data_IF_516425934588
#
_entry.id   IF_516425934588
#
_cell.length_a   1.000
_cell.length_b   1.000
_cell.length_c   1.000
_cell.angle_alpha   90.00
_cell.angle_beta   90.00
_cell.angle_gamma   90.00
#
_symmetry.space_group_name_H-M   'P 1'
#
loop_
_entity.id
_entity.type
_entity.pdbx_description
1 polymer ?
#
# COMPACT_ATOMS: atom_id res chain seq x y z
N UNK A 1 -85.06 52.28 -19.49
CA UNK A 1 -84.71 51.44 -17.80
C UNK A 1 -84.00 50.69 -18.39
N UNK A 2 -83.52 50.17 -19.97
CA UNK A 2 -82.92 48.42 -20.26
C UNK A 2 -81.51 49.25 -20.68
N UNK A 3 -80.77 50.06 -20.08
CA UNK A 3 -79.24 49.94 -20.37
C UNK A 3 -78.37 49.82 -18.57
N UNK A 4 -79.00 49.21 -17.77
CA UNK A 4 -78.39 49.03 -16.60
C UNK A 4 -78.11 47.95 -16.54
N UNK A 5 -78.79 46.77 -16.65
CA UNK A 5 -79.17 45.39 -16.53
C UNK A 5 -78.43 44.75 -17.76
N UNK A 6 -77.89 45.18 -18.73
CA UNK A 6 -76.90 44.77 -19.72
C UNK A 6 -75.28 44.61 -19.05
N UNK A 7 -75.02 45.88 -18.31
CA UNK A 7 -73.38 46.13 -17.74
C UNK A 7 -73.51 45.01 -16.28
N UNK A 8 -74.60 45.07 -15.70
CA UNK A 8 -74.96 44.10 -14.84
C UNK A 8 -74.49 42.61 -15.07
N UNK A 9 -74.83 42.45 -15.96
CA UNK A 9 -74.48 40.57 -16.76
C UNK A 9 -73.56 40.68 -17.09
N UNK A 10 -72.35 42.01 -17.75
CA UNK A 10 -71.32 41.67 -18.39
C UNK A 10 -70.49 41.94 -17.16
N UNK A 11 -70.24 42.39 -15.87
CA UNK A 11 -69.58 41.91 -14.62
C UNK A 11 -69.86 40.82 -13.96
N UNK A 12 -70.88 40.78 -14.08
CA UNK A 12 -71.56 38.71 -13.29
C UNK A 12 -70.25 37.72 -14.45
N UNK A 13 -70.44 37.93 -15.58
CA UNK A 13 -69.69 37.42 -16.76
C UNK A 13 -68.12 37.39 -16.22
N UNK A 14 -67.68 38.62 -16.26
CA UNK A 14 -66.02 38.71 -16.26
C UNK A 14 -65.54 38.22 -14.21
N UNK A 15 -66.73 38.35 -13.32
CA UNK A 15 -66.51 37.99 -12.09
C UNK A 15 -66.39 36.46 -12.14
N UNK A 16 -67.11 35.64 -13.03
CA UNK A 16 -66.95 34.11 -13.10
C UNK A 16 -65.90 33.91 -13.56
N UNK A 17 -65.64 34.52 -14.38
CA UNK A 17 -64.54 34.00 -15.28
C UNK A 17 -63.10 34.28 -14.87
N UNK A 18 -62.92 35.17 -13.52
CA UNK A 18 -62.02 35.80 -12.64
C UNK A 18 -61.64 34.44 -11.58
N UNK A 19 -62.79 34.00 -11.33
CA UNK A 19 -63.01 32.99 -10.22
C UNK A 19 -62.75 32.04 -10.77
N UNK A 20 -63.37 31.36 -12.13
CA UNK A 20 -62.78 30.43 -12.18
C UNK A 20 -60.77 30.16 -12.64
N UNK A 21 -60.66 31.54 -13.34
CA UNK A 21 -58.83 31.74 -13.14
C UNK A 21 -58.26 31.21 -12.31
N UNK A 22 -58.78 31.90 -11.11
CA UNK A 22 -58.45 31.33 -9.51
C UNK A 22 -58.34 30.29 -9.41
N UNK A 23 -59.53 29.73 -9.39
CA UNK A 23 -59.36 27.89 -8.93
C UNK A 23 -58.51 27.32 -9.87
N UNK A 24 -58.74 27.88 -11.48
CA UNK A 24 -57.19 26.88 -11.73
C UNK A 24 -56.28 26.55 -11.52
N UNK A 25 -55.74 28.18 -11.08
CA UNK A 25 -54.32 28.57 -10.79
C UNK A 25 -54.20 27.88 -9.46
N UNK A 26 -55.06 27.93 -8.56
CA UNK A 26 -55.24 27.24 -7.23
C UNK A 26 -54.77 25.77 -7.38
N UNK A 27 -55.46 25.14 -7.94
CA UNK A 27 -55.47 23.42 -8.34
C UNK A 27 -53.73 23.04 -9.13
N UNK A 28 -52.81 24.46 -10.02
CA UNK A 28 -51.94 24.34 -10.58
C UNK A 28 -50.92 24.23 -9.13
N UNK A 29 -51.33 25.15 -8.26
CA UNK A 29 -50.15 25.41 -7.42
C UNK A 29 -50.22 24.33 -6.20
N UNK A 30 -51.23 23.42 -6.15
CA UNK A 30 -51.75 22.58 -5.27
C UNK A 30 -50.25 21.32 -6.34
N UNK A 31 -51.05 20.98 -7.44
CA UNK A 31 -49.87 20.06 -8.22
C UNK A 31 -48.69 20.34 -8.13
N UNK A 32 -48.05 21.55 -8.27
CA UNK A 32 -46.64 21.88 -7.76
C UNK A 32 -46.08 21.62 -6.23
N UNK A 33 -46.97 21.61 -5.52
CA UNK A 33 -46.80 21.48 -4.00
C UNK A 33 -46.67 20.12 -3.91
N UNK A 34 -47.49 19.33 -4.21
CA UNK A 34 -47.79 17.96 -4.30
C UNK A 34 -46.31 17.46 -4.84
N UNK A 35 -46.48 18.02 -5.81
CA UNK A 35 -44.71 17.39 -6.87
C UNK A 35 -43.35 17.94 -6.27
N UNK A 36 -43.53 19.23 -5.98
CA UNK A 36 -42.30 19.10 -4.55
C UNK A 36 -42.31 18.26 -3.37
N UNK A 37 -43.12 18.37 -2.83
CA UNK A 37 -43.06 17.31 -1.22
C UNK A 37 -42.66 16.06 -1.46
N UNK A 38 -42.82 15.49 -3.23
CA UNK A 38 -42.28 14.23 -3.11
C UNK A 38 -40.99 14.45 -3.79
N UNK A 39 -40.74 15.49 -4.24
CA UNK A 39 -39.25 15.59 -4.35
C UNK A 39 -38.28 16.08 -2.87
N UNK A 40 -38.69 16.60 -2.08
CA UNK A 40 -37.63 16.38 -0.79
C UNK A 40 -38.31 15.65 -0.32
N UNK A 41 -38.85 14.54 -0.08
CA UNK A 41 -38.85 13.15 0.70
C UNK A 41 -37.86 12.52 -0.03
N UNK A 42 -37.90 12.49 -1.65
CA UNK A 42 -36.84 11.86 -2.61
C UNK A 42 -35.22 11.89 -2.26
N UNK A 43 -35.27 13.71 -1.99
CA UNK A 43 -34.20 13.97 -1.37
C UNK A 43 -33.44 13.66 0.07
N UNK A 44 -34.47 13.57 1.01
CA UNK A 44 -34.56 13.41 2.52
C UNK A 44 -33.79 11.38 2.33
N UNK A 45 -34.61 10.66 1.37
CA UNK A 45 -34.34 9.27 1.29
C UNK A 45 -32.32 9.68 0.78
N UNK A 46 -31.98 9.91 0.01
CA UNK A 46 -30.81 10.24 -0.55
C UNK A 46 -30.22 10.31 0.17
N UNK A 47 -30.34 11.72 1.27
CA UNK A 47 -29.09 12.30 2.53
C UNK A 47 -29.11 11.18 3.38
N UNK A 48 -30.03 10.34 3.87
CA UNK A 48 -30.01 8.84 4.76
C UNK A 48 -29.50 8.33 4.12
N UNK A 49 -29.37 8.11 2.77
CA UNK A 49 -28.11 6.62 1.79
C UNK A 49 -26.88 7.19 1.89
N UNK A 50 -26.18 8.64 2.25
CA UNK A 50 -25.13 9.03 2.09
C UNK A 50 -24.71 8.93 3.66
N UNK A 51 -25.45 9.64 4.23
CA UNK A 51 -24.96 9.00 5.88
C UNK A 51 -24.66 7.60 5.97
N UNK A 52 -25.31 6.81 5.35
CA UNK A 52 -25.58 5.21 5.86
C UNK A 52 -23.94 4.83 5.15
N UNK A 53 -23.73 5.01 3.57
CA UNK A 53 -22.20 5.44 2.86
C UNK A 53 -21.18 5.78 3.70
N UNK A 54 -21.16 6.96 4.49
CA UNK A 54 -20.22 7.73 5.36
C UNK A 54 -19.70 7.34 6.64
N UNK A 55 -20.59 6.46 7.21
CA UNK A 55 -20.70 5.40 8.75
C UNK A 55 -19.88 4.16 7.65
N UNK A 56 -20.27 3.69 6.92
CA UNK A 56 -19.51 2.38 6.42
C UNK A 56 -17.82 2.46 6.24
N UNK A 57 -18.01 3.86 5.32
CA UNK A 57 -16.54 4.00 4.95
C UNK A 57 -15.96 4.56 6.47
N UNK A 58 -15.95 5.15 6.69
CA UNK A 58 -15.31 4.87 8.80
C UNK A 58 -15.06 3.87 9.02
N UNK A 59 -15.58 2.82 8.98
CA UNK A 59 -15.77 1.90 9.85
C UNK A 59 -14.77 0.62 8.87
N UNK A 60 -14.83 0.87 7.49
CA UNK A 60 -14.03 0.34 6.80
C UNK A 60 -12.37 1.15 6.84
N UNK A 61 -12.41 2.06 7.07
CA UNK A 61 -10.99 2.76 6.97
C UNK A 61 -10.40 2.55 8.11
N UNK A 62 -11.26 2.52 9.82
CA UNK A 62 -11.15 2.23 10.54
C UNK A 62 -10.69 0.89 10.76
N UNK A 63 -11.33 0.08 10.13
CA UNK A 63 -10.81 -1.76 10.51
C UNK A 63 -9.64 -2.24 9.31
N UNK A 64 -9.01 -1.37 8.25
CA UNK A 64 -8.95 -1.99 6.94
C UNK A 64 -7.10 -1.10 7.18
N UNK A 65 -7.21 -0.24 7.63
CA UNK A 65 -6.16 0.98 7.72
C UNK A 65 -6.10 1.21 6.76
N UNK A 66 -6.82 1.51 5.75
CA UNK A 66 -6.42 2.00 4.46
C UNK A 66 -7.37 3.00 4.44
N UNK A 67 -7.25 4.80 4.14
CA UNK A 67 -8.01 5.88 3.98
C UNK A 67 -7.94 6.18 2.59
N UNK A 68 -9.40 6.32 2.19
CA UNK A 68 -9.60 6.80 0.83
C UNK A 68 -9.48 8.51 1.01
N UNK A 69 -8.38 9.08 0.60
CA UNK A 69 -8.40 10.29 0.20
C UNK A 69 -8.82 11.10 -0.67
N UNK A 70 -8.48 10.60 -2.14
CA UNK A 70 -9.70 10.65 -3.28
C UNK A 70 -10.16 10.42 -4.44
N UNK A 71 -10.85 10.23 -5.00
CA UNK A 71 -10.96 9.41 -6.50
C UNK A 71 -11.37 10.22 -6.95
N UNK A 72 -10.94 10.28 -8.84
CA UNK A 72 -11.06 10.89 -9.58
C UNK A 72 -10.82 9.58 -10.97
N UNK A 73 -11.97 10.29 -12.05
CA UNK A 73 -11.77 9.54 -13.27
C UNK A 73 -10.04 8.70 -13.71
N UNK A 74 -8.90 9.54 -13.59
CA UNK A 74 -7.55 8.88 -13.67
C UNK A 74 -6.88 8.99 -12.11
N UNK A 75 -7.46 9.10 -11.10
CA UNK A 75 -6.17 8.91 -9.86
C UNK A 75 -7.09 7.85 -8.64
N UNK A 76 -6.62 7.48 -7.96
CA UNK A 76 -7.07 6.74 -6.79
C UNK A 76 -5.98 7.30 -5.97
N UNK A 77 -6.13 7.83 -5.04
CA UNK A 77 -5.16 8.37 -3.68
C UNK A 77 -5.66 7.72 -2.82
N UNK A 78 -4.84 6.90 -1.61
CA UNK A 78 -4.82 6.04 -0.41
C UNK A 78 -3.90 6.57 0.60
N UNK A 79 -4.33 6.50 1.64
CA UNK A 79 -3.44 6.75 3.26
C UNK A 79 -3.34 4.98 3.65
N UNK A 80 -1.84 4.60 3.57
CA UNK A 80 -1.66 3.40 3.99
C UNK A 80 -1.15 3.89 5.58
N UNK A 81 -1.85 3.18 7.18
CA UNK A 81 -1.49 3.24 7.81
C UNK A 81 -0.81 1.58 8.06
N UNK A 82 0.16 1.89 8.59
CA UNK A 82 0.58 0.31 9.21
C UNK A 82 0.61 0.42 10.42
N UNK A 83 0.25 -0.51 11.27
CA UNK A 83 0.29 -0.54 12.67
C UNK A 83 1.91 -1.53 12.80
N UNK A 84 2.92 -1.02 13.47
CA UNK A 84 4.07 -2.08 13.87
C UNK A 84 3.74 -2.62 15.02
N UNK A 85 4.16 -3.89 15.39
CA UNK A 85 3.72 -4.90 16.48
C UNK A 85 5.57 -4.46 16.71
N UNK A 86 5.18 -3.91 18.04
CA UNK A 86 6.62 -3.62 17.97
C UNK A 86 7.27 -5.07 19.21
N UNK A 87 8.02 -5.50 18.38
CA UNK A 87 9.04 -7.06 18.59
C UNK A 87 9.35 -6.69 20.13
N UNK A 88 9.89 -5.71 20.64
CA UNK A 88 10.30 -5.58 22.25
C UNK A 88 10.06 -4.04 22.19
N UNK A 89 9.36 -4.35 23.37
CA UNK A 89 8.90 -3.02 24.60
C UNK A 89 10.53 -2.81 24.95
N UNK A 90 10.99 -1.74 24.81
CA UNK A 90 11.73 -0.57 25.35
C UNK A 90 12.22 0.59 24.61
N UNK A 91 11.50 1.01 23.90
CA UNK A 91 11.84 2.35 23.57
C UNK A 91 10.36 3.23 23.66
N UNK A 92 10.56 4.44 24.69
CA UNK A 92 9.25 5.41 24.74
C UNK A 92 8.71 5.67 23.79
N UNK A 93 9.13 6.05 22.68
CA UNK A 93 8.64 6.42 21.11
C UNK A 93 8.05 6.21 19.69
N UNK A 94 7.99 4.85 20.12
CA UNK A 94 7.38 3.83 18.81
C UNK A 94 6.27 2.97 19.30
N UNK A 95 5.42 3.87 20.13
CA UNK A 95 3.72 4.07 19.40
C UNK A 95 3.69 4.63 17.91
N UNK A 96 4.20 4.55 16.89
CA UNK A 96 4.44 5.32 15.61
C UNK A 96 3.48 4.48 14.84
N UNK A 97 2.05 5.16 14.61
CA UNK A 97 1.70 4.23 13.10
C UNK A 97 2.28 5.02 12.00
N UNK A 98 2.79 4.28 11.21
CA UNK A 98 3.63 4.53 9.75
C UNK A 98 2.65 4.51 8.41
N UNK A 99 2.58 5.78 7.98
CA UNK A 99 1.64 6.53 7.32
C UNK A 99 2.38 6.59 5.72
N UNK A 100 1.72 5.79 4.94
CA UNK A 100 2.11 5.63 3.62
C UNK A 100 0.83 6.42 2.69
N UNK A 101 1.19 7.40 1.55
CA UNK A 101 0.08 7.73 0.55
C UNK A 101 0.63 7.42 -0.53
N UNK A 102 0.03 6.26 -1.31
CA UNK A 102 -0.31 5.41 -2.05
C UNK A 102 -1.06 6.22 -3.40
N UNK A 103 -0.85 6.93 -4.54
CA UNK A 103 -1.07 7.50 -5.50
C UNK A 103 -1.20 6.35 -6.67
N UNK A 104 -2.15 5.64 -7.16
CA UNK A 104 -2.40 5.12 -8.58
C UNK A 104 -3.13 5.97 -9.72
N UNK A 105 -2.71 5.83 -10.57
CA UNK A 105 -2.73 6.75 -11.77
C UNK A 105 -3.11 5.66 -13.19
N UNK A 106 -4.24 5.85 -13.19
CA UNK A 106 -5.18 4.86 -13.79
C UNK A 106 -5.44 5.34 -15.49
N UNK A 107 -4.87 4.52 -16.42
CA UNK A 107 -5.78 5.01 -18.27
C UNK A 107 -6.96 4.18 -18.38
N UNK A 108 -7.79 5.16 -18.59
CA UNK A 108 -9.32 5.23 -18.23
C UNK A 108 -9.65 4.80 -19.82
N UNK A 109 -9.09 4.73 -20.75
CA UNK A 109 -8.68 3.99 -22.18
C UNK A 109 -9.15 2.30 -21.92
N UNK A 110 -7.57 2.26 -21.09
CA UNK A 110 -7.15 0.42 -21.27
C UNK A 110 -7.98 -0.29 -20.11
N UNK A 111 -8.32 0.51 -19.08
CA UNK A 111 -8.70 0.22 -17.57
C UNK A 111 -7.39 -0.13 -17.04
N UNK A 112 -6.25 0.04 -17.06
CA UNK A 112 -4.99 -0.56 -16.57
C UNK A 112 -3.99 0.58 -15.91
N UNK A 113 -3.42 0.04 -14.43
CA UNK A 113 -2.64 1.07 -13.87
C UNK A 113 -1.74 1.84 -14.87
N UNK A 114 -1.20 3.32 -14.86
CA UNK A 114 -0.18 3.38 -15.65
C UNK A 114 0.87 3.97 -14.86
N UNK A 115 1.03 3.95 -13.91
CA UNK A 115 1.79 4.41 -12.23
C UNK A 115 1.37 4.49 -11.59
N UNK A 116 2.33 4.25 -10.38
CA UNK A 116 2.20 4.44 -8.94
C UNK A 116 3.26 5.12 -8.13
N UNK A 117 3.00 6.15 -7.06
CA UNK A 117 3.81 7.06 -6.49
C UNK A 117 2.94 6.42 -4.84
N UNK A 118 4.37 6.17 -4.17
CA UNK A 118 4.57 5.61 -2.88
C UNK A 118 5.21 6.90 -2.27
N UNK A 119 4.35 7.56 -1.31
CA UNK A 119 5.49 8.52 0.12
C UNK A 119 5.01 8.26 0.82
N UNK A 120 6.49 8.46 2.13
CA UNK A 120 7.81 8.54 1.74
C UNK A 120 8.18 7.96 0.68
N UNK A 121 9.20 8.28 -0.44
CA UNK A 121 10.19 7.14 -1.24
C UNK A 121 10.98 6.41 0.22
N UNK A 122 10.75 5.93 0.94
CA UNK A 122 11.34 5.25 1.58
C UNK A 122 11.09 3.53 1.57
N UNK A 123 10.28 2.79 1.13
CA UNK A 123 10.02 1.92 0.76
C UNK A 123 10.46 1.43 -1.01
N UNK A 124 11.42 0.64 -1.56
CA UNK A 124 11.41 0.42 -2.85
C UNK A 124 10.25 -0.33 -3.04
N UNK A 125 9.43 -0.21 -4.25
CA UNK A 125 8.29 -0.86 -5.13
C UNK A 125 8.48 -1.03 -6.40
N UNK A 126 9.20 -0.46 -7.18
CA UNK A 126 9.68 -0.91 -8.60
C UNK A 126 9.06 -1.83 -9.39
N UNK A 127 9.71 -3.18 -8.11
CA UNK A 127 9.67 -4.41 -8.52
C UNK A 127 7.89 -4.80 -8.58
N UNK A 128 7.16 -4.05 -7.84
CA UNK A 128 5.40 -4.13 -7.67
C UNK A 128 4.70 -3.64 -9.24
N UNK A 129 5.06 -1.97 -9.08
CA UNK A 129 5.22 -1.54 -10.65
C UNK A 129 5.41 -2.22 -11.79
N UNK A 130 6.58 -3.10 -12.12
CA UNK A 130 6.79 -3.58 -13.42
C UNK A 130 5.64 -4.98 -13.36
N UNK A 131 5.47 -5.60 -12.17
CA UNK A 131 4.63 -6.69 -11.74
C UNK A 131 2.68 -6.38 -12.26
N UNK A 132 2.58 -5.33 -11.95
CA UNK A 132 1.44 -4.70 -12.26
C UNK A 132 1.20 -4.75 -14.19
N UNK A 133 2.40 -3.95 -14.40
CA UNK A 133 2.24 -3.84 -15.70
C UNK A 133 2.41 -4.72 -16.68
N UNK A 134 2.94 -5.52 -16.47
CA UNK A 134 3.03 -7.37 -16.84
C UNK A 134 1.85 -8.36 -17.11
N UNK A 135 0.97 -8.02 -15.54
CA UNK A 135 0.01 -8.41 -15.27
C UNK A 135 -1.17 -7.62 -16.39
N UNK A 136 -1.39 -5.95 -16.40
CA UNK A 136 -1.99 -5.38 -17.09
C UNK A 136 -1.90 -5.94 -18.89
N UNK A 137 -0.85 -6.46 -19.29
CA UNK A 137 -0.45 -7.07 -20.55
C UNK A 137 -1.30 -8.10 -20.23
N UNK A 138 -0.87 -9.31 -20.20
CA UNK A 138 -1.33 -10.53 -19.94
C UNK A 138 -3.25 -10.18 -19.90
N UNK A 139 -3.66 -9.66 -18.94
CA UNK A 139 -5.06 -9.46 -19.27
C UNK A 139 -5.55 -8.56 -20.34
N UNK A 140 -4.78 -8.24 -20.88
CA UNK A 140 -5.16 -8.04 -22.57
C UNK A 140 -5.48 -9.33 -23.09
N UNK A 141 -5.13 -10.72 -22.89
CA UNK A 141 -5.62 -11.94 -23.37
C UNK A 141 -6.87 -12.29 -22.98
N UNK A 142 -7.86 -12.60 -24.29
CA UNK A 142 -9.45 -12.67 -24.37
C UNK A 142 -9.92 -13.98 -23.23
N UNK A 143 -9.25 -14.59 -22.46
CA UNK A 143 -10.14 -15.55 -21.87
C UNK A 143 -9.70 -15.07 -20.35
N UNK A 144 -9.34 -13.76 -20.18
CA UNK A 144 -10.27 -13.23 -18.44
C UNK A 144 -11.02 -12.58 -18.45
N UNK A 145 -11.63 -11.60 -19.59
CA UNK A 145 -12.40 -10.40 -19.19
C UNK A 145 -13.83 -10.89 -19.50
N UNK A 146 -13.90 -11.86 -18.48
CA UNK A 146 -15.53 -11.93 -18.33
C UNK A 146 -15.62 -11.41 -17.02
N UNK A 147 -16.10 -9.65 -17.53
CA UNK A 147 -17.04 -8.98 -16.21
C UNK A 147 -15.79 -8.20 -14.83
N UNK A 148 -15.29 -6.69 -15.67
CA UNK A 148 -15.26 -5.61 -14.85
C UNK A 148 -14.41 -5.73 -13.78
N UNK A 149 -14.07 -7.18 -13.29
CA UNK A 149 -13.43 -7.29 -11.82
C UNK A 149 -11.66 -7.60 -12.17
N UNK A 150 -11.06 -7.37 -13.23
CA UNK A 150 -9.59 -7.17 -13.39
C UNK A 150 -8.89 -5.95 -12.70
N UNK A 151 -9.36 -5.40 -12.93
CA UNK A 151 -8.65 -3.91 -12.39
C UNK A 151 -8.92 -3.66 -10.67
N UNK A 152 -10.33 -3.89 -9.90
CA UNK A 152 -10.24 -4.06 -8.93
C UNK A 152 -8.74 -5.25 -8.14
N UNK A 153 -8.99 -6.29 -8.71
CA UNK A 153 -8.28 -7.13 -8.14
C UNK A 153 -6.69 -6.65 -8.41
N UNK A 154 -6.04 -6.39 -9.29
CA UNK A 154 -4.62 -5.69 -9.57
C UNK A 154 -4.51 -4.70 -8.10
N UNK A 155 -5.42 -3.25 -7.98
CA UNK A 155 -5.39 -2.56 -7.19
C UNK A 155 -5.28 -3.27 -5.77
N UNK A 156 -6.40 -4.27 -5.52
CA UNK A 156 -6.30 -4.71 -3.98
C UNK A 156 -4.93 -5.47 -3.63
N UNK A 157 -4.37 -6.01 -4.98
CA UNK A 157 -3.51 -6.92 -4.83
C UNK A 157 -1.91 -6.28 -5.06
N UNK A 158 -2.00 -4.76 -5.06
CA UNK A 158 -1.23 -3.62 -5.54
C UNK A 158 -0.91 -3.49 -3.82
N UNK A 159 -1.79 -2.83 -3.42
CA UNK A 159 -1.87 -2.22 -1.86
C UNK A 159 -1.26 -3.42 -0.94
N UNK A 160 -2.37 -4.66 -1.35
CA UNK A 160 -1.90 -5.29 -0.31
C UNK A 160 0.03 -5.69 -0.53
N UNK A 161 0.39 -6.35 -1.55
CA UNK A 161 1.94 -6.18 -1.68
C UNK A 161 2.64 -5.19 -1.22
N UNK A 162 2.44 -4.14 -1.71
CA UNK A 162 3.23 -2.77 -0.93
C UNK A 162 3.03 -2.65 0.56
N UNK A 163 1.62 -2.82 1.16
CA UNK A 163 1.26 -2.85 2.59
C UNK A 163 1.99 -3.95 3.15
N UNK A 164 2.52 -4.96 2.53
CA UNK A 164 3.52 -5.93 2.93
C UNK A 164 4.94 -5.44 3.46
N UNK A 165 5.02 -5.00 2.22
CA UNK A 165 7.25 -4.01 1.93
C UNK A 165 7.03 -3.19 2.67
N UNK A 166 6.05 -2.38 3.16
CA UNK A 166 6.07 -1.60 4.28
C UNK A 166 6.25 -2.03 5.74
N UNK A 167 5.68 -2.82 6.02
CA UNK A 167 6.09 -3.54 7.26
C UNK A 167 6.88 -4.22 7.06
N UNK A 168 7.59 -5.22 6.16
CA UNK A 168 8.87 -5.35 6.38
C UNK A 168 9.89 -4.56 6.18
N UNK A 169 10.00 -3.53 5.80
CA UNK A 169 10.81 -2.63 5.63
C UNK A 169 10.86 -1.82 7.00
N UNK A 170 9.84 -1.93 7.70
CA UNK A 170 10.26 -1.34 8.94
C UNK A 170 10.76 -2.23 10.41
N UNK A 171 10.40 -3.67 9.86
CA UNK A 171 10.53 -4.51 10.97
C UNK A 171 12.30 -4.41 10.53
N UNK A 172 12.72 -4.81 9.12
CA UNK A 172 14.25 -4.56 8.93
C UNK A 172 15.02 -3.58 9.73
N UNK A 173 14.47 -2.16 9.54
CA UNK A 173 15.44 -1.09 9.99
C UNK A 173 15.38 -1.06 11.67
N UNK A 174 14.11 -1.63 12.58
CA UNK A 174 14.14 -1.84 13.61
C UNK A 174 15.71 -2.80 14.43
N UNK A 175 15.19 -3.73 12.71
CA UNK A 175 16.15 -5.39 13.26
C UNK A 175 17.58 -4.98 13.05
N UNK A 176 17.87 -4.34 12.34
CA UNK A 176 19.40 -3.93 11.48
C UNK A 176 19.42 -2.89 12.81
N UNK A 177 18.83 -1.76 13.18
CA UNK A 177 19.13 -0.56 14.68
C UNK A 177 19.50 -1.36 15.45
N UNK A 178 18.79 -2.83 15.64
CA UNK A 178 19.20 -3.59 17.18
C UNK A 178 20.66 -3.86 17.28
N UNK A 179 20.65 -4.92 16.24
CA UNK A 179 22.03 -5.44 15.71
C UNK A 179 23.46 -4.62 15.08
N UNK A 180 23.15 -3.28 14.92
CA UNK A 180 23.95 -2.49 15.24
C UNK A 180 24.67 -1.71 16.42
N UNK A 181 24.22 -2.42 17.12
CA UNK A 181 24.76 -1.92 19.11
C UNK A 181 25.40 -3.21 19.16
N UNK A 182 25.61 -4.20 18.71
CA UNK A 182 26.21 -5.24 18.65
C UNK A 182 27.85 -4.95 18.91
N UNK A 183 28.87 -4.76 19.55
CA UNK A 183 29.93 -4.59 19.62
C UNK A 183 30.56 -5.76 18.48
N UNK A 184 30.09 -6.91 18.96
CA UNK A 184 31.11 -7.54 18.04
C UNK A 184 31.00 -8.00 16.61
N UNK A 185 30.40 -6.86 15.66
CA UNK A 185 29.62 -7.18 14.69
C UNK A 185 29.91 -5.26 13.89
N UNK A 186 30.20 -4.72 13.30
CA UNK A 186 30.23 -3.54 12.64
C UNK A 186 29.55 -3.59 11.39
N UNK A 187 28.17 -3.37 11.79
CA UNK A 187 26.72 -3.44 10.75
C UNK A 187 26.95 -1.76 9.63
N UNK A 188 26.82 -1.57 8.67
CA UNK A 188 26.51 -0.72 7.73
C UNK A 188 25.25 -1.39 6.81
N UNK A 189 23.93 -0.68 6.70
CA UNK A 189 22.96 -0.82 6.03
C UNK A 189 23.18 0.18 4.77
N UNK A 190 22.97 -0.03 4.16
CA UNK A 190 22.84 0.56 2.36
C UNK A 190 21.42 0.27 1.77
N UNK A 191 20.41 1.06 1.97
CA UNK A 191 18.89 1.08 1.69
C UNK A 191 19.09 0.73 -0.38
N UNK A 192 19.64 1.60 -0.89
CA UNK A 192 19.75 1.52 -1.98
C UNK A 192 20.06 0.37 -2.93
N UNK A 193 21.00 -0.11 -2.37
CA UNK A 193 21.46 -1.79 -2.94
C UNK A 193 21.16 -2.47 -1.88
N UNK A 194 20.50 -2.24 -1.24
CA UNK A 194 19.55 -3.61 0.06
C UNK A 194 20.81 -4.03 0.70
N UNK A 195 22.13 -3.73 0.95
CA UNK A 195 22.78 -4.55 1.42
C UNK A 195 23.58 -4.16 2.66
N UNK A 196 23.65 -5.18 3.32
CA UNK A 196 24.30 -4.39 4.91
C UNK A 196 25.48 -5.45 4.71
N UNK A 197 26.24 -4.74 4.85
CA UNK A 197 27.75 -4.89 5.11
C UNK A 197 28.22 -5.17 6.51
N UNK A 198 29.23 -6.03 7.02
CA UNK A 198 29.45 -6.84 8.40
C UNK A 198 30.37 -7.03 8.26
N UNK A 199 31.01 -6.23 9.07
CA UNK A 199 32.79 -6.85 9.89
C UNK A 199 32.62 -7.77 10.72
N UNK A 200 33.05 -8.92 10.59
CA UNK A 200 33.40 -10.32 11.19
C UNK A 200 33.97 -9.28 12.80
N UNK A 201 34.31 -10.86 13.37
CA UNK A 201 35.49 -10.37 14.59
C UNK A 201 36.73 -11.43 13.48
N UNK A 202 37.73 -10.90 13.00
CA UNK A 202 38.47 -10.93 11.96
C UNK A 202 38.90 -10.06 10.95
N UNK A 203 39.52 -10.22 9.85
CA UNK A 203 40.17 -9.37 9.00
C UNK A 203 39.27 -10.13 8.01
N UNK A 204 37.77 -9.84 7.99
CA UNK A 204 36.40 -10.12 6.65
C UNK A 204 35.16 -9.70 7.12
N UNK A 205 35.06 -8.97 6.37
CA UNK A 205 34.20 -8.21 5.59
C UNK A 205 32.85 -9.44 4.98
N UNK A 206 31.73 -9.28 5.52
CA UNK A 206 30.86 -9.87 5.06
C UNK A 206 29.82 -9.04 4.12
N UNK A 207 29.08 -9.21 2.80
CA UNK A 207 28.23 -8.05 2.04
C UNK A 207 26.89 -9.38 2.01
N UNK A 208 26.06 -9.11 2.36
CA UNK A 208 24.77 -9.69 3.02
C UNK A 208 23.42 -8.91 1.80
N UNK A 209 23.29 -9.89 1.14
CA UNK A 209 21.99 -8.98 0.36
C UNK A 209 20.71 -9.36 1.36
N UNK A 210 20.02 -8.43 0.98
CA UNK A 210 18.71 -8.32 1.99
C UNK A 210 17.98 -8.83 1.05
N UNK A 211 16.42 -9.93 1.10
CA UNK A 211 15.38 -9.56 0.19
C UNK A 211 14.10 -8.92 0.52
N UNK A 212 13.61 -7.82 -0.41
CA UNK A 212 13.09 -7.62 0.45
C UNK A 212 11.80 -7.59 0.90
N UNK A 213 11.49 -8.64 1.19
CA UNK A 213 10.49 -9.22 2.07
C UNK A 213 11.16 -9.69 3.57
N UNK A 214 12.13 -9.74 3.44
CA UNK A 214 12.96 -10.07 4.91
C UNK A 214 12.33 -8.49 5.95
N UNK A 215 11.89 -9.05 7.27
CA UNK A 215 12.20 -10.43 7.91
C UNK A 215 10.96 -11.25 7.98
N UNK A 216 10.34 -11.24 7.10
CA UNK A 216 9.26 -12.15 6.68
C UNK A 216 9.43 -13.80 6.54
N UNK A 217 8.15 -14.40 7.25
CA UNK A 217 8.64 -15.86 6.82
C UNK A 217 8.63 -15.89 5.17
N UNK A 218 9.78 -16.86 4.82
CA UNK A 218 9.84 -17.11 3.20
C UNK A 218 10.93 -15.91 2.70
N UNK A 219 11.32 -15.53 2.98
CA UNK A 219 12.70 -14.94 2.73
C UNK A 219 13.66 -14.60 3.32
N UNK A 220 14.34 -15.35 3.09
CA UNK A 220 15.98 -15.84 4.04
C UNK A 220 17.13 -14.93 3.37
N UNK A 221 18.05 -14.14 4.17
CA UNK A 221 19.69 -13.57 3.98
C UNK A 221 20.06 -14.78 3.00
N UNK A 222 21.02 -13.58 2.10
CA UNK A 222 21.87 -14.12 1.36
C UNK A 222 23.51 -13.48 1.13
N UNK A 223 24.33 -14.40 1.59
CA UNK A 223 25.73 -13.64 1.28
C UNK A 223 26.00 -13.77 -0.06
N UNK A 224 26.29 -12.48 -0.32
CA UNK A 224 26.25 -12.22 -1.69
C UNK A 224 28.36 -12.84 -1.62
N UNK A 225 29.08 -11.69 -0.85
CA UNK A 225 30.38 -12.11 -0.84
C UNK A 225 31.21 -12.14 0.60
N UNK A 226 32.26 -13.20 0.76
CA UNK A 226 33.14 -12.49 1.78
C UNK A 226 34.83 -12.03 1.37
N UNK A 227 35.41 -10.96 2.18
CA UNK A 227 36.06 -9.84 1.52
C UNK A 227 36.86 -9.95 2.77
N UNK A 228 38.79 -9.88 2.22
CA UNK A 228 39.31 -9.49 3.28
C UNK A 228 39.07 -7.86 3.97
N UNK A 229 38.82 -7.62 4.85
CA UNK A 229 38.96 -5.97 5.61
C UNK A 229 39.93 -5.24 5.85
N UNK A 230 41.05 -5.82 5.17
CA UNK A 230 42.40 -4.63 5.13
C UNK A 230 43.20 -5.55 3.95
N UNK A 231 43.80 -4.41 3.09
CA UNK A 231 44.99 -4.68 2.08
C UNK A 231 46.18 -5.59 2.62
N UNK A 232 46.48 -5.97 3.93
CA UNK A 232 47.14 -7.17 4.40
C UNK A 232 47.13 -8.29 3.60
N UNK A 233 48.14 -8.75 2.69
CA UNK A 233 47.84 -10.25 1.65
C UNK A 233 46.91 -11.15 2.73
N UNK A 234 46.01 -11.37 3.15
CA UNK A 234 45.25 -12.60 3.84
C UNK A 234 45.92 -13.36 2.75
N UNK A 235 46.79 -14.89 2.79
CA UNK A 235 47.12 -15.41 1.63
C UNK A 235 45.60 -16.76 2.09
N UNK A 236 44.91 -16.50 2.27
CA UNK A 236 43.40 -17.08 2.13
C UNK A 236 42.96 -17.43 0.60
N UNK A 237 43.25 -18.44 0.53
CA UNK A 237 42.86 -19.23 -1.10
C UNK A 237 41.32 -18.28 -1.34
N UNK A 238 40.76 -17.65 -2.36
CA UNK A 238 40.01 -16.90 -2.71
C UNK A 238 38.61 -17.95 -3.27
N UNK A 239 39.20 -19.58 -3.25
CA UNK A 239 38.50 -20.45 -3.29
C UNK A 239 37.61 -21.39 -2.14
N UNK A 240 38.42 -21.05 -1.40
CA UNK A 240 38.11 -21.22 0.47
C UNK A 240 36.43 -20.13 0.87
N UNK A 241 37.12 -18.82 0.41
CA UNK A 241 36.30 -17.51 0.53
C UNK A 241 34.70 -18.21 0.15
N UNK A 242 35.51 -18.48 -1.53
CA UNK A 242 33.96 -18.87 -2.29
C UNK A 242 33.08 -20.00 -1.67
N UNK A 243 33.41 -21.08 -1.42
CA UNK A 243 33.04 -22.41 -0.48
C UNK A 243 32.47 -21.95 0.79
N UNK A 244 32.72 -21.01 1.51
CA UNK A 244 32.12 -20.92 2.63
C UNK A 244 30.74 -19.35 2.23
N UNK A 245 31.04 -18.92 0.94
CA UNK A 245 29.25 -18.24 0.66
C UNK A 245 28.43 -19.60 0.58
N UNK A 246 29.14 -20.34 -0.33
CA UNK A 246 28.44 -21.68 -1.15
C UNK A 246 27.38 -22.22 0.22
N UNK A 247 28.66 -22.67 1.71
CA UNK A 247 27.93 -23.14 2.77
C UNK A 247 26.90 -22.41 3.21
N UNK A 248 27.37 -21.07 3.48
CA UNK A 248 26.45 -20.13 4.25
C UNK A 248 25.33 -19.73 3.84
N UNK A 249 24.97 -20.88 2.36
CA UNK A 249 23.16 -19.55 1.48
C UNK A 249 23.05 -20.94 1.98
N UNK A 250 23.75 -22.52 1.95
CA UNK A 250 22.95 -23.80 1.78
C UNK A 250 22.33 -24.32 3.15
N UNK A 251 23.45 -23.41 4.43
CA UNK A 251 23.09 -24.20 5.18
C UNK A 251 21.76 -23.84 6.32
N UNK A 252 20.89 -24.95 6.61
CA UNK A 252 19.65 -24.26 7.85
C UNK A 252 20.15 -23.69 8.69
N UNK A 253 21.29 -23.55 9.17
CA UNK A 253 21.88 -22.38 10.46
C UNK A 253 21.81 -21.02 9.88
N UNK A 254 21.60 -21.05 8.43
CA UNK A 254 22.06 -19.33 8.20
C UNK A 254 20.62 -19.36 7.55
N UNK A 255 19.52 -19.89 7.67
CA UNK A 255 18.07 -19.60 7.13
C UNK A 255 17.00 -19.03 8.30
N UNK A 256 17.83 -18.30 9.30
CA UNK A 256 17.42 -17.86 10.47
C UNK A 256 17.20 -16.27 9.88
N UNK A 257 15.93 -15.84 10.47
CA UNK A 257 15.42 -14.40 9.48
C UNK A 257 16.17 -13.32 10.84
N UNK A 258 17.20 -13.89 11.82
CA UNK A 258 17.69 -12.59 12.47
C UNK A 258 18.92 -12.88 11.73
N UNK A 259 19.81 -11.31 11.38
CA UNK A 259 21.03 -11.24 11.41
C UNK A 259 21.98 -11.27 12.11
N UNK A 260 21.90 -11.63 13.58
CA UNK A 260 22.88 -11.96 13.92
C UNK A 260 23.19 -13.33 14.26
N UNK A 261 22.31 -14.07 14.26
CA UNK A 261 22.36 -15.72 14.48
C UNK A 261 22.94 -16.17 12.69
N UNK A 262 22.84 -15.51 11.42
CA UNK A 262 23.40 -15.26 10.76
C UNK A 262 24.77 -15.33 10.67
N UNK A 263 25.01 -13.95 10.88
CA UNK A 263 26.47 -13.68 11.03
C UNK A 263 27.60 -14.75 11.86
N UNK A 264 27.10 -15.11 13.11
CA UNK A 264 27.65 -15.99 14.07
C UNK A 264 27.16 -17.62 13.02
N UNK A 265 26.82 -18.38 12.64
CA UNK A 265 26.51 -19.22 11.51
C UNK A 265 27.75 -19.11 10.22
N UNK A 266 27.73 -17.61 9.94
CA UNK A 266 28.84 -17.53 8.71
C UNK A 266 30.56 -17.44 9.56
N UNK A 267 30.64 -17.16 11.04
CA UNK A 267 32.12 -16.86 11.03
C UNK A 267 31.83 -18.60 11.93
N UNK A 268 31.19 -19.37 12.29
CA UNK A 268 31.34 -20.93 12.54
C UNK A 268 31.57 -21.41 11.24
N UNK A 269 30.99 -21.41 10.10
CA UNK A 269 31.63 -21.96 8.77
C UNK A 269 32.52 -21.53 8.28
N UNK A 270 33.16 -20.68 8.61
CA UNK A 270 34.56 -19.88 8.21
C UNK A 270 36.03 -20.58 9.36
N UNK A 271 35.09 -20.33 10.42
CA UNK A 271 36.45 -21.04 11.41
C UNK A 271 36.33 -22.54 11.09
N UNK A 272 35.42 -22.86 10.74
CA UNK A 272 35.84 -24.90 10.39
C UNK A 272 36.14 -24.81 9.02
N UNK A 273 35.95 -24.25 8.22
CA UNK A 273 37.08 -24.20 6.73
C UNK A 273 38.29 -24.00 6.85
N UNK A 274 38.84 -22.70 7.84
CA UNK A 274 39.97 -22.66 8.14
C UNK A 274 40.82 -23.92 9.06
N UNK A 275 40.19 -25.00 9.95
CA UNK A 275 40.65 -25.91 10.43
C UNK A 275 40.71 -26.97 10.05
N UNK A 276 39.84 -26.96 8.71
CA UNK A 276 40.10 -28.32 8.13
C UNK A 276 41.31 -28.07 7.63
N UNK A 277 42.30 -29.18 7.60
CA UNK A 277 43.67 -29.40 6.66
C UNK A 277 43.47 -29.51 5.16
N UNK A 278 43.75 -28.34 4.60
CA UNK A 278 43.84 -28.26 3.26
C UNK A 278 45.14 -29.37 2.54
N UNK A 279 43.52 -30.55 2.14
CA UNK A 279 44.23 -31.37 1.15
C UNK A 279 44.29 -31.29 -0.26
N UNK A 280 45.18 -31.01 -0.71
CA UNK A 280 46.00 -30.89 -1.72
C UNK A 280 45.18 -30.88 -2.78
#
# INVERSE_FOLDING_TARGET
MAGAGAAMADDLYVLQANLNNTIAKIMEMESQIESQEQEVLNLEMLVKESESYSDLKFELERSSGLEVLSVSDEFLKIRITSPVPTMQTNSPNHRGKYEHELAIKLDTTTMTIEAVQLMPEDVPYEDLEADVKTLSVLHKAPLLVNGGQGWSKQIFSLISRIRQRIYANILRNEMISVSAKYPRYKLKYSPEANLVTATLPGPLTANIAIPYGWPMPGFSLHLNSLVPSSKRRHEESTDVLLQCVDLANSSPESQSPDILQFLQAIEKIYLSKRKEPSNH
#
